data_IF_503371686442
#
_entry.id   IF_503371686442
#
_cell.length_a   1.000
_cell.length_b   1.000
_cell.length_c   1.000
_cell.angle_alpha   90.00
_cell.angle_beta   90.00
_cell.angle_gamma   90.00
#
_symmetry.space_group_name_H-M   'P 1'
#
loop_
_entity.id
_entity.type
_entity.pdbx_description
1 polymer ?
#
# COMPACT_ATOMS: atom_id res chain seq x y z
N UNK A 1 25.80 37.26 42.09
CA UNK A 1 24.28 37.39 42.17
C UNK A 1 24.71 37.93 40.36
N UNK A 2 25.05 38.78 39.36
CA UNK A 2 24.39 38.46 37.91
C UNK A 2 24.98 37.70 37.29
N UNK A 3 25.78 36.33 37.52
CA UNK A 3 26.26 35.52 36.61
C UNK A 3 24.90 33.90 37.32
N UNK A 4 24.45 33.95 38.34
CA UNK A 4 22.87 33.45 38.63
C UNK A 4 21.60 33.57 37.97
N UNK A 5 21.75 35.12 37.58
CA UNK A 5 20.52 35.74 36.79
C UNK A 5 20.46 35.29 35.52
N UNK A 6 22.06 35.26 34.70
CA UNK A 6 21.71 34.73 33.51
C UNK A 6 21.89 33.36 33.65
N UNK A 7 21.97 32.28 34.45
CA UNK A 7 21.93 30.87 34.76
C UNK A 7 20.73 30.50 34.46
N UNK A 8 19.80 31.11 34.90
CA UNK A 8 17.94 31.52 35.06
C UNK A 8 17.31 31.59 34.17
N UNK A 9 17.92 32.84 33.45
CA UNK A 9 17.50 33.28 31.69
C UNK A 9 17.76 32.77 30.90
N UNK A 10 18.75 31.35 30.91
CA UNK A 10 18.95 30.39 29.88
C UNK A 10 17.97 28.86 30.59
N UNK A 11 18.08 29.05 31.52
CA UNK A 11 16.62 27.97 31.97
C UNK A 11 15.68 27.79 30.88
N UNK A 12 14.80 29.83 31.29
CA UNK A 12 13.47 30.24 30.07
C UNK A 12 13.48 29.88 29.09
N UNK A 13 14.58 30.00 28.47
CA UNK A 13 14.91 29.56 26.75
C UNK A 13 14.70 28.06 26.72
N UNK A 14 13.43 27.70 27.52
CA UNK A 14 12.30 26.70 26.69
C UNK A 14 12.68 26.45 25.33
N UNK A 15 13.49 25.93 24.37
CA UNK A 15 13.22 25.40 23.09
C UNK A 15 12.00 25.00 23.03
N UNK A 16 10.72 26.21 22.33
CA UNK A 16 10.24 25.59 21.80
C UNK A 16 10.16 24.68 20.60
N UNK A 17 10.43 23.64 21.19
CA UNK A 17 10.07 22.46 19.95
C UNK A 17 9.00 22.28 19.69
N UNK A 18 9.11 23.28 18.26
CA UNK A 18 7.69 22.51 17.30
C UNK A 18 7.37 21.89 16.92
N UNK A 19 7.62 20.51 17.08
CA UNK A 19 7.70 18.92 16.53
C UNK A 19 6.52 19.09 15.90
N UNK A 20 6.69 18.91 14.27
CA UNK A 20 5.85 18.48 13.34
C UNK A 20 5.15 17.33 13.50
N UNK A 21 3.93 17.40 13.40
CA UNK A 21 3.08 16.45 13.89
C UNK A 21 3.52 15.10 12.81
N UNK A 22 4.10 14.02 12.90
CA UNK A 22 4.93 13.49 11.89
C UNK A 22 3.91 11.68 11.89
N UNK A 23 3.09 12.08 10.79
CA UNK A 23 2.45 10.87 10.06
C UNK A 23 2.67 9.65 9.50
N UNK A 24 2.72 8.66 9.86
CA UNK A 24 3.15 7.41 9.53
C UNK A 24 2.60 6.79 8.51
N UNK A 25 2.58 6.68 7.40
CA UNK A 25 1.52 6.04 6.60
C UNK A 25 2.05 4.94 5.85
N UNK A 26 1.50 3.53 5.97
CA UNK A 26 1.52 2.78 5.49
C UNK A 26 1.05 2.13 4.11
N UNK A 27 1.68 1.80 2.67
CA UNK A 27 1.13 1.78 1.71
C UNK A 27 1.58 0.57 1.05
N UNK A 28 0.95 0.00 0.52
CA UNK A 28 0.63 -1.27 -0.25
C UNK A 28 1.65 -0.46 -1.58
N UNK A 29 2.37 -1.33 -2.48
CA UNK A 29 3.49 -0.98 -3.01
C UNK A 29 2.89 -0.67 -4.39
N UNK A 30 1.71 -1.02 -5.01
CA UNK A 30 0.92 -0.34 -5.39
C UNK A 30 0.90 0.96 -5.90
N UNK A 31 0.53 1.65 -4.62
CA UNK A 31 0.10 2.56 -4.81
C UNK A 31 1.24 3.84 -4.29
N UNK A 32 2.45 3.49 -4.07
CA UNK A 32 3.06 4.38 -3.55
C UNK A 32 3.85 5.37 -4.52
N UNK A 33 3.67 5.17 -5.85
CA UNK A 33 3.99 6.11 -6.52
C UNK A 33 2.97 7.33 -6.42
N UNK A 34 1.58 7.33 -6.33
CA UNK A 34 0.55 8.04 -6.40
C UNK A 34 0.84 8.85 -5.07
N UNK A 35 0.67 8.05 -4.43
CA UNK A 35 0.65 8.66 -2.74
C UNK A 35 2.07 9.55 -2.78
N UNK A 36 3.10 9.59 -3.33
CA UNK A 36 4.23 10.65 -3.45
C UNK A 36 3.80 11.36 -4.21
N UNK A 37 3.06 11.37 -5.26
CA UNK A 37 2.38 12.71 -5.59
C UNK A 37 1.54 14.11 -4.82
N UNK A 38 0.15 12.67 -4.30
CA UNK A 38 -0.41 13.39 -3.23
C UNK A 38 0.03 14.04 -2.02
N UNK A 39 1.59 13.63 -1.78
CA UNK A 39 1.87 14.14 -0.58
C UNK A 39 2.63 15.36 -1.26
N UNK A 40 3.21 15.20 -2.17
CA UNK A 40 3.86 16.78 -2.99
C UNK A 40 3.15 17.61 -2.64
N UNK A 41 1.43 17.36 -3.21
CA UNK A 41 0.24 18.46 -3.35
C UNK A 41 0.21 18.69 -2.20
N UNK A 42 0.08 17.94 -1.24
CA UNK A 42 -0.80 18.33 0.46
C UNK A 42 0.43 19.00 1.37
N UNK A 43 2.09 18.72 0.75
CA UNK A 43 3.03 19.44 1.67
C UNK A 43 2.71 21.17 1.16
N UNK A 44 2.57 21.67 -0.36
CA UNK A 44 2.32 22.85 -0.54
C UNK A 44 1.53 23.66 0.48
N UNK A 45 0.57 23.23 1.24
CA UNK A 45 -0.65 23.75 2.13
C UNK A 45 -0.51 23.70 3.66
N UNK A 46 0.44 22.52 3.37
CA UNK A 46 0.65 22.44 5.29
C UNK A 46 1.95 21.50 5.66
N UNK A 47 2.18 22.23 6.99
CA UNK A 47 3.49 21.53 7.66
C UNK A 47 3.57 20.08 8.39
N UNK A 48 3.40 19.57 7.53
CA UNK A 48 3.27 18.26 8.27
C UNK A 48 4.87 17.05 8.08
N UNK A 49 5.14 16.35 8.47
CA UNK A 49 5.86 15.37 8.25
C UNK A 49 5.28 14.18 7.88
N UNK A 50 5.79 13.43 6.97
CA UNK A 50 5.55 12.04 6.47
C UNK A 50 6.57 11.11 6.69
N UNK A 51 6.52 10.02 7.49
CA UNK A 51 6.98 8.61 7.65
C UNK A 51 6.47 7.62 6.12
N UNK A 52 6.92 7.32 5.42
CA UNK A 52 5.78 6.38 4.40
C UNK A 52 6.84 5.06 4.61
N UNK A 53 5.78 3.61 5.35
CA UNK A 53 6.32 2.48 4.91
C UNK A 53 5.46 1.77 4.04
N UNK A 54 6.52 1.09 2.94
CA UNK A 54 5.56 0.34 1.70
C UNK A 54 6.01 -1.05 2.05
N UNK A 55 5.17 -1.81 1.28
CA UNK A 55 5.55 -3.20 1.25
C UNK A 55 3.69 -3.91 0.56
N UNK A 56 4.10 -5.19 0.85
CA UNK A 56 2.70 -6.06 0.21
C UNK A 56 1.64 -5.98 1.40
N UNK A 57 0.34 -5.86 1.03
CA UNK A 57 -0.58 -5.51 2.10
C UNK A 57 -0.76 -6.56 3.29
N UNK A 58 -0.03 -7.72 3.14
CA UNK A 58 -0.11 -8.76 4.30
C UNK A 58 0.93 -8.45 5.45
N UNK A 59 2.57 -7.83 4.34
CA UNK A 59 3.54 -7.51 5.41
C UNK A 59 3.00 -6.31 6.05
N UNK A 60 2.67 -5.37 5.73
CA UNK A 60 2.59 -4.16 6.63
C UNK A 60 1.18 -4.46 7.44
N UNK A 61 0.02 -5.16 7.00
CA UNK A 61 -0.90 -5.52 8.14
C UNK A 61 -0.11 -6.62 9.33
N UNK A 62 0.46 -7.22 9.30
CA UNK A 62 1.15 -8.17 9.91
C UNK A 62 1.98 -6.99 10.99
N UNK A 63 2.71 -5.56 10.55
CA UNK A 63 3.27 -4.80 11.50
C UNK A 63 2.19 -4.33 12.24
N UNK A 64 1.04 -4.19 11.86
CA UNK A 64 -0.08 -3.01 12.38
C UNK A 64 -0.56 -4.39 13.58
N UNK A 65 -0.98 -5.98 13.27
CA UNK A 65 -0.74 -6.29 14.20
C UNK A 65 -0.11 -6.49 15.43
N UNK A 66 1.34 -6.78 15.27
CA UNK A 66 1.85 -6.12 16.16
C UNK A 66 2.19 -5.00 16.30
N UNK A 67 1.27 -4.11 16.68
CA UNK A 67 1.03 -3.13 17.51
C UNK A 67 2.16 -1.56 16.68
N UNK A 68 2.91 -2.15 15.42
CA UNK A 68 3.55 -1.02 14.67
C UNK A 68 2.74 0.56 14.58
N UNK A 69 3.48 1.77 15.06
CA UNK A 69 2.38 3.25 14.88
C UNK A 69 2.31 4.07 14.15
N UNK A 70 1.15 3.01 12.83
CA UNK A 70 0.94 3.39 11.38
C UNK A 70 -0.42 4.03 12.11
N UNK A 71 -0.48 5.49 11.24
CA UNK A 71 -1.46 6.38 11.76
C UNK A 71 -2.71 5.97 10.26
N UNK A 72 -2.03 5.57 9.33
CA UNK A 72 -3.02 5.43 7.56
C UNK A 72 -2.38 4.59 7.16
N UNK A 73 -3.21 3.42 7.11
CA UNK A 73 -3.12 2.13 6.20
C UNK A 73 -3.65 2.07 4.76
N UNK A 74 -2.74 2.12 3.62
CA UNK A 74 -3.43 2.10 2.26
C UNK A 74 -3.28 0.98 1.64
N UNK A 75 -4.20 -0.08 2.15
CA UNK A 75 -4.19 -1.34 1.33
C UNK A 75 -4.92 -1.64 0.10
N UNK A 76 -3.91 -2.55 -0.48
CA UNK A 76 -4.51 -2.58 -1.90
C UNK A 76 -5.97 -3.80 -2.13
N UNK A 77 -6.24 -3.90 -0.46
CA UNK A 77 -7.49 -5.18 -0.95
C UNK A 77 -8.73 -4.63 0.65
N UNK A 78 -10.00 -4.54 0.05
CA UNK A 78 -10.66 -4.41 1.63
C UNK A 78 -10.24 -5.62 2.91
N UNK A 79 -10.58 -6.88 2.04
CA UNK A 79 -10.17 -7.83 2.98
C UNK A 79 -9.75 -8.20 4.25
N UNK A 80 -8.26 -7.46 3.64
CA UNK A 80 -7.25 -7.23 4.98
C UNK A 80 -7.36 -6.11 5.88
N UNK A 81 -8.54 -4.93 5.69
CA UNK A 81 -8.76 -4.28 6.16
C UNK A 81 -9.88 -4.60 7.11
N UNK A 82 -10.83 -5.41 6.88
CA UNK A 82 -11.61 -5.86 7.87
C UNK A 82 -11.32 -6.95 8.59
N UNK A 83 -9.90 -7.71 8.65
CA UNK A 83 -9.41 -8.31 9.81
C UNK A 83 -8.91 -7.33 10.86
N UNK A 84 -8.69 -6.29 10.55
CA UNK A 84 -7.97 -5.46 11.54
C UNK A 84 -8.94 -5.36 12.49
N UNK A 85 -8.44 -5.90 14.19
CA UNK A 85 -9.04 -5.54 14.92
C UNK A 85 -9.81 -4.54 16.05
N UNK A 86 -11.34 -4.44 15.84
CA UNK A 86 -11.58 -3.31 16.27
C UNK A 86 -11.38 -3.04 17.63
N UNK A 87 -10.90 -1.86 18.04
CA UNK A 87 -10.90 -1.60 19.62
C UNK A 87 -11.57 -0.80 20.00
N UNK A 88 -12.74 -0.39 20.74
CA UNK A 88 -13.66 0.69 21.26
C UNK A 88 -12.61 2.01 21.40
N UNK A 89 -11.38 1.62 22.15
CA UNK A 89 -10.84 2.71 22.50
C UNK A 89 -9.91 3.25 20.91
N UNK A 90 -9.54 3.33 20.01
CA UNK A 90 -9.61 3.03 18.42
C UNK A 90 -10.50 4.08 17.94
N UNK A 91 -10.57 4.94 17.53
CA UNK A 91 -11.94 5.49 15.97
C UNK A 91 -11.03 4.97 15.08
N UNK A 92 -11.54 4.20 14.42
CA UNK A 92 -11.31 3.59 12.98
C UNK A 92 -12.09 4.05 11.83
N UNK A 93 -11.30 4.93 11.07
CA UNK A 93 -12.23 5.22 9.72
C UNK A 93 -12.06 4.36 8.36
N UNK A 94 -12.59 4.18 7.78
CA UNK A 94 -12.51 2.97 6.47
C UNK A 94 -13.24 3.79 5.15
N UNK A 95 -12.66 3.93 4.10
CA UNK A 95 -13.20 4.16 2.72
C UNK A 95 -12.31 3.20 1.66
N UNK A 96 -13.19 3.13 0.20
CA UNK A 96 -12.40 2.95 -0.89
C UNK A 96 -11.70 4.38 -1.23
N UNK A 97 -10.47 4.22 -1.16
CA UNK A 97 -9.83 5.31 -1.49
C UNK A 97 -9.71 4.97 -3.00
N UNK A 98 -9.82 4.45 -3.43
CA UNK A 98 -9.07 3.74 -5.75
C UNK A 98 -9.73 2.52 -5.58
N UNK A 99 -9.92 2.03 -6.75
CA UNK A 99 -10.15 1.00 -7.41
C UNK A 99 -9.05 0.96 -8.33
N UNK A 100 -8.31 -0.73 -7.92
CA UNK A 100 -8.05 -1.13 -9.43
C UNK A 100 -8.23 -2.01 -10.33
N UNK A 101 -7.56 -2.00 -11.54
CA UNK A 101 -8.12 -3.44 -12.53
C UNK A 101 -6.80 -4.05 -12.81
N UNK A 102 -6.91 -5.42 -13.26
CA UNK A 102 -5.98 -6.07 -13.51
C UNK A 102 -5.41 -5.73 -15.52
N UNK A 103 -4.18 -5.86 -15.64
CA UNK A 103 -4.11 -6.04 -16.73
C UNK A 103 -3.09 -6.92 -17.23
N UNK A 104 -3.00 -7.34 -18.54
CA UNK A 104 -1.70 -7.94 -19.10
C UNK A 104 -1.00 -6.89 -19.54
N UNK A 105 0.43 -7.56 -19.28
CA UNK A 105 1.32 -7.22 -20.12
C UNK A 105 2.16 -7.99 -21.01
N UNK A 106 2.53 -7.84 -21.68
CA UNK A 106 3.32 -8.49 -22.82
C UNK A 106 4.36 -7.62 -23.86
N UNK A 107 5.55 -8.41 -23.82
CA UNK A 107 6.56 -7.59 -24.54
C UNK A 107 6.57 -7.66 -26.32
N UNK A 108 5.57 -8.69 -26.75
CA UNK A 108 5.05 -8.51 -27.92
C UNK A 108 3.20 -7.68 -27.92
N UNK A 109 3.03 -7.15 -28.80
CA UNK A 109 2.36 -6.24 -29.64
C UNK A 109 0.70 -7.43 -28.84
N UNK A 110 -0.15 -6.84 -27.95
CA UNK A 110 -1.29 -7.61 -28.41
C UNK A 110 -2.33 -7.05 -28.76
N UNK A 111 -3.22 -7.39 -29.43
CA UNK A 111 -4.34 -7.29 -30.39
C UNK A 111 -5.39 -6.36 -29.25
N UNK A 112 -6.04 -5.34 -29.46
CA UNK A 112 -6.89 -5.34 -28.26
C UNK A 112 -8.22 -5.69 -28.54
N UNK A 113 -8.76 -6.18 -29.77
CA UNK A 113 -9.86 -6.31 -30.68
C UNK A 113 -9.75 -8.04 -30.00
N UNK A 114 -9.00 -8.95 -29.40
CA UNK A 114 -9.06 -10.27 -29.06
C UNK A 114 -9.79 -10.32 -27.94
N UNK A 115 -10.32 -10.89 -27.35
CA UNK A 115 -10.84 -11.27 -26.11
C UNK A 115 -9.45 -11.95 -25.69
N UNK A 116 -9.46 -11.65 -23.75
CA UNK A 116 -8.37 -12.14 -22.61
C UNK A 116 -8.42 -13.51 -23.20
N UNK A 117 -9.54 -14.41 -22.83
CA UNK A 117 -9.36 -15.67 -22.84
C UNK A 117 -8.33 -16.27 -24.11
N UNK A 118 -8.69 -15.70 -25.64
CA UNK A 118 -8.25 -15.69 -26.83
C UNK A 118 -6.45 -15.60 -26.44
N UNK A 119 -6.05 -14.31 -26.25
CA UNK A 119 -4.72 -13.68 -25.91
C UNK A 119 -4.26 -14.92 -24.96
N UNK A 120 -5.01 -15.56 -24.07
CA UNK A 120 -3.58 -16.15 -22.80
C UNK A 120 -3.57 -17.68 -24.12
N UNK A 121 -4.89 -18.18 -24.43
CA UNK A 121 -5.06 -19.52 -25.65
C UNK A 121 -3.67 -19.38 -26.13
N UNK A 122 -3.57 -18.35 -27.13
CA UNK A 122 -2.45 -18.34 -28.13
C UNK A 122 -0.84 -18.24 -27.31
N UNK A 123 -1.15 -18.13 -26.67
CA UNK A 123 0.12 -18.17 -25.28
C UNK A 123 0.26 -19.29 -24.34
N UNK A 124 -0.48 -20.16 -24.62
CA UNK A 124 -0.44 -21.27 -24.01
C UNK A 124 1.26 -22.00 -23.30
N UNK A 125 2.25 -22.14 -24.77
CA UNK A 125 3.05 -21.81 -24.35
C UNK A 125 4.23 -21.22 -23.52
N UNK A 126 3.59 -20.22 -22.76
CA UNK A 126 4.70 -19.10 -22.47
C UNK A 126 4.00 -19.54 -21.17
N UNK A 127 4.75 -19.06 -20.20
CA UNK A 127 5.04 -19.14 -18.69
C UNK A 127 4.39 -17.44 -18.36
N UNK A 128 3.54 -17.85 -17.83
CA UNK A 128 2.40 -16.24 -16.79
C UNK A 128 3.06 -16.07 -15.35
N UNK A 129 3.27 -14.73 -15.47
CA UNK A 129 4.16 -14.10 -14.16
C UNK A 129 2.94 -12.95 -13.42
N UNK A 130 2.58 -13.80 -12.62
CA UNK A 130 1.63 -13.53 -11.59
C UNK A 130 2.20 -12.69 -9.80
N UNK A 131 1.78 -11.68 -9.50
CA UNK A 131 2.21 -11.66 -8.39
C UNK A 131 2.15 -13.07 -6.85
N UNK A 132 2.87 -13.10 -6.14
CA UNK A 132 2.07 -14.17 -5.01
C UNK A 132 1.02 -14.18 -4.60
N UNK A 133 -0.01 -14.93 -5.00
CA UNK A 133 -1.06 -14.85 -4.25
C UNK A 133 -1.70 -14.61 -2.95
N UNK A 134 -0.83 -15.46 -1.98
CA UNK A 134 -0.12 -15.30 -0.42
C UNK A 134 -0.28 -14.02 0.01
N UNK A 135 0.46 -13.44 -0.78
CA UNK A 135 0.75 -11.53 -0.32
C UNK A 135 0.15 -10.60 -0.86
N UNK A 136 0.28 -11.25 -1.83
CA UNK A 136 -0.34 -10.13 -3.10
C UNK A 136 -2.34 -10.09 -3.38
N UNK A 137 -2.71 -8.94 -3.15
CA UNK A 137 -4.27 -8.24 -3.61
C UNK A 137 -3.90 -8.90 -5.30
N UNK A 138 -3.40 -8.21 -5.33
CA UNK A 138 -3.23 -8.62 -7.15
C UNK A 138 -3.15 -10.19 -7.95
N UNK A 139 -2.46 -11.14 -6.63
CA UNK A 139 -2.01 -12.30 -7.07
C UNK A 139 -3.31 -13.16 -7.00
N UNK A 140 -4.13 -12.72 -5.69
CA UNK A 140 -5.39 -13.34 -5.51
C UNK A 140 -6.46 -13.06 -6.69
N UNK A 141 -6.50 -11.86 -7.24
CA UNK A 141 -7.42 -11.48 -8.38
C UNK A 141 -7.05 -11.83 -10.24
N UNK A 142 -5.75 -11.67 -10.04
CA UNK A 142 -5.25 -12.45 -11.15
C UNK A 142 -6.20 -14.62 -11.07
N UNK A 143 -5.40 -15.21 -9.75
CA UNK A 143 -5.76 -16.09 -9.88
C UNK A 143 -7.25 -16.63 -9.68
N UNK A 144 -7.99 -15.76 -8.94
CA UNK A 144 -9.61 -15.63 -9.48
C UNK A 144 -10.34 -15.25 -10.60
N UNK A 145 -9.31 -14.26 -11.45
CA UNK A 145 -9.69 -14.31 -13.29
C UNK A 145 -9.11 -15.49 -13.80
N UNK A 146 -7.96 -15.93 -13.78
CA UNK A 146 -7.99 -17.45 -14.46
C UNK A 146 -9.12 -18.75 -14.02
N UNK A 147 -9.34 -18.41 -12.49
CA UNK A 147 -10.60 -19.69 -12.03
C UNK A 147 -11.19 -19.38 -12.89
N UNK A 148 -11.82 -18.29 -12.25
CA UNK A 148 -13.33 -17.75 -13.60
C UNK A 148 -13.42 -17.71 -14.82
N UNK A 149 -12.59 -18.09 -15.62
CA UNK A 149 -12.14 -18.50 -16.66
C UNK A 149 -12.24 -19.74 -17.14
N UNK A 150 -12.15 -20.63 -16.11
CA UNK A 150 -11.90 -22.33 -16.45
C UNK A 150 -10.40 -22.09 -16.42
N UNK A 151 -9.40 -21.66 -16.45
CA UNK A 151 -8.10 -21.79 -17.38
C UNK A 151 -6.70 -21.91 -16.13
N UNK A 152 -7.32 -22.05 -15.01
CA UNK A 152 -6.33 -21.88 -13.54
C UNK A 152 -5.49 -23.35 -14.29
N UNK A 153 -5.92 -24.63 -14.10
CA UNK A 153 -5.67 -26.02 -14.51
C UNK A 153 -4.42 -26.28 -15.47
N UNK A 154 -4.49 -25.21 -16.79
CA UNK A 154 -4.07 -25.44 -17.86
C UNK A 154 -2.78 -24.23 -17.35
N UNK A 155 -3.02 -22.97 -16.83
CA UNK A 155 -1.46 -22.50 -16.44
C UNK A 155 -1.20 -22.65 -15.29
N UNK A 156 -1.37 -23.59 -14.12
CA UNK A 156 -1.08 -24.23 -12.69
C UNK A 156 1.13 -24.29 -12.76
N UNK A 157 1.00 -25.31 -13.76
CA UNK A 157 2.48 -25.14 -14.41
C UNK A 157 3.16 -24.36 -14.89
N UNK A 158 2.62 -23.55 -15.15
CA UNK A 158 3.07 -21.87 -16.04
C UNK A 158 2.97 -20.80 -15.17
N UNK A 159 2.53 -20.57 -14.21
CA UNK A 159 3.12 -19.30 -13.40
C UNK A 159 4.05 -19.28 -12.45
N UNK A 160 4.83 -18.37 -12.65
CA UNK A 160 6.04 -17.79 -12.16
C UNK A 160 5.86 -16.76 -10.69
#
# INVERSE_FOLDING_TARGET
>A
MIKFILFIFFLFYSFNSYGYEKIHVAVASNFIETLNLIKKEFLKNNKTSFKISTGSTAKLFAQILNKAPIDIFLSADQSTIQKIPYNKKIKVSKFTYAIGSLIIFSKTKIDNQIKFENILLKRLSNKIVIANPKFSPYGRASKQVLESLGMLSIFENKII
#
